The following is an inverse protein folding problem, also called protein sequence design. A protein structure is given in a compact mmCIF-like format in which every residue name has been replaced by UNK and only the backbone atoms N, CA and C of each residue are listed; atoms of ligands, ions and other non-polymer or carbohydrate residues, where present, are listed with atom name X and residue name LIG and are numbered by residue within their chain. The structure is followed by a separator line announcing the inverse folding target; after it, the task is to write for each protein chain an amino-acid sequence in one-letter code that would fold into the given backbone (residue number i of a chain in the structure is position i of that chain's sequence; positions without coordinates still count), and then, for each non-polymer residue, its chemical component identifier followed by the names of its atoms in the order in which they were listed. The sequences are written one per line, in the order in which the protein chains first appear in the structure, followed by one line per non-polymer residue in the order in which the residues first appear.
data_IF_186629792681
#
_entry.id   IF_186629792681
#
_cell.length_a   1.000
_cell.length_b   1.000
_cell.length_c   1.000
_cell.angle_alpha   90.00
_cell.angle_beta   90.00
_cell.angle_gamma   90.00
#
_symmetry.space_group_name_H-M   'P 1'
#
loop_
_entity.id
_entity.type
_entity.pdbx_description
1 polymer ?
#
# COMPACT_ATOMS: atom_id res chain seq x y z
N UNK A 1 22.23 0.82 -33.03
CA UNK A 1 23.46 0.39 -33.32
C UNK A 1 23.97 -0.54 -31.47
N UNK A 2 23.96 -1.75 -31.73
CA UNK A 2 23.72 -2.43 -31.19
C UNK A 2 25.11 -2.76 -29.88
N UNK A 3 24.09 -3.11 -28.79
CA UNK A 3 25.04 -4.16 -28.02
C UNK A 3 23.54 -4.73 -27.14
N UNK A 4 23.64 -5.93 -27.69
CA UNK A 4 24.44 -7.35 -27.40
C UNK A 4 24.14 -7.56 -25.93
N UNK A 5 23.79 -8.86 -25.19
CA UNK A 5 23.00 -9.47 -24.28
C UNK A 5 24.07 -8.75 -22.45
N UNK A 6 22.92 -7.92 -22.23
CA UNK A 6 23.39 -7.79 -21.01
C UNK A 6 22.36 -8.73 -19.81
N UNK A 7 23.00 -10.13 -19.69
CA UNK A 7 22.62 -10.45 -18.29
C UNK A 7 22.94 -9.72 -17.06
N UNK A 8 23.27 -8.38 -17.12
CA UNK A 8 23.65 -7.00 -16.03
C UNK A 8 22.58 -7.69 -15.10
N UNK A 9 22.16 -7.72 -14.22
CA UNK A 9 21.40 -7.68 -13.40
C UNK A 9 20.70 -6.53 -12.62
N UNK A 10 19.95 -5.51 -13.24
CA UNK A 10 19.33 -4.28 -13.02
C UNK A 10 19.43 -4.28 -11.70
N UNK A 11 19.83 -3.21 -11.15
CA UNK A 11 20.08 -2.22 -9.60
C UNK A 11 19.54 -1.11 -9.34
N UNK A 12 18.72 -1.30 -8.25
CA UNK A 12 18.13 0.31 -8.24
C UNK A 12 17.62 0.68 -6.60
N UNK A 13 17.75 1.77 -6.51
CA UNK A 13 16.69 2.34 -5.04
C UNK A 13 15.58 3.22 -5.45
N UNK A 14 14.19 2.90 -4.90
CA UNK A 14 13.19 3.21 -4.87
C UNK A 14 12.50 3.40 -3.92
N UNK A 15 11.09 4.29 -3.69
CA UNK A 15 10.82 4.40 -2.35
C UNK A 15 9.18 4.51 -2.87
N UNK A 16 8.78 3.69 -1.80
CA UNK A 16 7.21 3.66 -1.75
C UNK A 16 6.72 5.10 -2.59
N UNK A 17 5.63 4.54 -3.02
CA UNK A 17 4.85 5.84 -3.85
C UNK A 17 3.92 5.59 -3.72
N UNK A 18 2.34 6.50 -3.65
CA UNK A 18 1.54 6.39 -3.94
C UNK A 18 0.57 6.10 -4.65
N UNK A 19 -1.28 5.69 -4.65
CA UNK A 19 -1.28 5.45 -6.71
C UNK A 19 -1.49 6.45 -7.42
N UNK A 20 -0.80 7.51 -7.72
CA UNK A 20 -0.35 8.67 -8.88
C UNK A 20 1.14 8.60 -8.96
N UNK A 21 1.93 8.16 -8.13
CA UNK A 21 2.81 7.44 -8.05
C UNK A 21 4.06 8.33 -7.93
N UNK A 22 3.55 9.39 -6.77
CA UNK A 22 3.89 10.30 -5.56
C UNK A 22 4.40 9.89 -4.52
N UNK A 23 5.32 10.53 -4.07
CA UNK A 23 6.26 10.39 -2.89
C UNK A 23 5.47 10.27 -1.63
N UNK A 24 5.59 9.23 -0.93
CA UNK A 24 4.82 9.18 0.60
C UNK A 24 6.20 9.18 1.20
N UNK A 25 5.70 10.75 2.37
CA UNK A 25 7.16 10.81 3.30
C UNK A 25 6.49 9.72 4.28
N UNK A 26 7.90 9.39 4.61
CA UNK A 26 8.25 8.39 5.37
C UNK A 26 8.09 7.15 4.40
N UNK A 27 8.05 7.02 3.19
CA UNK A 27 7.72 5.38 2.24
C UNK A 27 8.45 4.39 2.57
N UNK A 28 8.67 3.43 2.51
CA UNK A 28 9.63 2.24 2.71
C UNK A 28 10.43 2.01 1.52
N UNK A 29 11.65 2.21 1.88
CA UNK A 29 13.08 2.41 0.78
C UNK A 29 12.99 0.52 0.46
N UNK A 30 12.85 0.71 -1.05
CA UNK A 30 13.37 -0.31 -1.44
C UNK A 30 14.38 -0.79 -2.72
N UNK A 31 15.42 -1.48 -2.12
CA UNK A 31 16.80 -2.39 -2.71
C UNK A 31 16.15 -3.30 -3.53
N UNK A 32 15.99 -2.72 -5.46
CA UNK A 32 15.63 -3.15 -5.89
C UNK A 32 17.00 -3.63 -6.92
N UNK A 33 16.39 -5.62 -7.34
CA UNK A 33 17.29 -5.88 -7.55
C UNK A 33 16.88 -6.69 -8.60
N UNK A 34 17.23 -7.33 -10.00
CA UNK A 34 16.66 -8.23 -10.82
C UNK A 34 17.78 -9.56 -10.81
N UNK A 35 17.49 -10.67 -10.39
CA UNK A 35 18.49 -11.60 -10.29
C UNK A 35 17.63 -13.37 -11.09
N UNK A 36 18.35 -13.57 -12.09
CA UNK A 36 18.12 -14.80 -13.09
C UNK A 36 16.52 -14.38 -12.96
N UNK A 37 15.53 -15.49 -12.67
CA UNK A 37 14.01 -15.59 -12.28
C UNK A 37 13.05 -14.52 -11.40
N UNK A 38 13.93 -14.17 -10.44
CA UNK A 38 13.35 -12.98 -9.46
C UNK A 38 13.65 -11.34 -9.44
N UNK A 39 12.40 -11.06 -9.06
CA UNK A 39 12.13 -9.67 -8.64
C UNK A 39 12.85 -9.52 -7.25
N UNK A 40 13.75 -9.43 -6.89
CA UNK A 40 13.76 -8.60 -5.41
C UNK A 40 13.80 -6.85 -5.25
N UNK A 41 12.98 -6.99 -4.23
CA UNK A 41 12.98 -5.55 -3.38
C UNK A 41 12.77 -5.72 -1.80
N UNK A 42 14.19 -5.44 -1.98
CA UNK A 42 14.42 -5.35 -0.57
C UNK A 42 14.49 -7.05 -0.27
N UNK A 43 13.57 -6.91 1.20
CA UNK A 43 13.20 -8.60 1.02
C UNK A 43 12.25 -8.88 0.69
N UNK A 44 11.48 -8.41 0.05
CA UNK A 44 10.57 -9.51 -0.66
C UNK A 44 10.93 -9.51 -2.30
N UNK A 45 11.12 -11.18 -2.33
CA UNK A 45 11.02 -11.65 -3.83
C UNK A 45 10.28 -12.41 -4.48
N UNK A 46 9.68 -11.83 -5.49
CA UNK A 46 9.00 -11.99 -6.10
C UNK A 46 9.33 -12.87 -7.73
N UNK A 47 8.73 -13.95 -8.02
CA UNK A 47 9.49 -14.70 -9.29
C UNK A 47 8.52 -13.79 -10.65
N UNK A 48 9.75 -13.57 -11.53
CA UNK A 48 8.91 -12.74 -12.58
C UNK A 48 7.94 -12.97 -13.74
N UNK A 49 7.79 -14.74 -13.47
CA UNK A 49 6.53 -15.58 -13.79
C UNK A 49 5.27 -15.13 -12.95
N UNK A 50 5.18 -14.53 -12.12
CA UNK A 50 3.93 -14.27 -11.04
C UNK A 50 3.69 -12.23 -10.91
N UNK A 51 4.92 -11.82 -12.30
CA UNK A 51 4.38 -10.28 -12.49
C UNK A 51 3.53 -10.41 -13.70
N UNK A 52 2.70 -9.30 -13.01
CA UNK A 52 1.71 -9.18 -14.56
C UNK A 52 2.08 -8.19 -15.29
N UNK A 53 2.12 -7.01 -15.02
CA UNK A 53 2.64 -5.87 -15.26
C UNK A 53 3.75 -4.67 -14.59
N UNK A 54 4.60 -4.50 -15.09
CA UNK A 54 4.80 -3.05 -14.86
C UNK A 54 5.06 -1.82 -15.49
N UNK A 55 4.57 -0.65 -14.87
CA UNK A 55 4.02 0.37 -16.02
C UNK A 55 4.78 2.03 -15.13
N UNK A 56 4.64 3.27 -16.40
CA UNK A 56 4.63 3.98 -15.64
C UNK A 56 3.52 4.79 -15.41
N UNK A 57 3.47 5.46 -14.19
CA UNK A 57 2.23 6.15 -13.46
C UNK A 57 2.70 7.29 -12.82
N UNK A 58 2.21 8.27 -13.41
CA UNK A 58 2.63 9.61 -13.25
C UNK A 58 4.35 9.73 -12.88
N UNK A 59 4.80 10.06 -11.87
CA UNK A 59 5.71 10.21 -11.67
C UNK A 59 6.52 8.73 -11.36
N UNK A 60 6.25 7.79 -10.81
CA UNK A 60 6.27 6.98 -10.42
C UNK A 60 5.98 5.11 -11.41
N UNK A 61 6.35 4.15 -10.77
CA UNK A 61 6.45 2.98 -11.19
C UNK A 61 5.63 2.21 -10.84
N UNK A 62 4.13 1.57 -11.36
CA UNK A 62 3.08 0.83 -11.25
C UNK A 62 3.69 -0.89 -11.15
N UNK A 63 3.90 -1.82 -10.02
CA UNK A 63 4.26 -2.84 -10.51
C UNK A 63 2.79 -4.06 -10.09
N UNK A 64 2.57 -4.29 -11.07
CA UNK A 64 1.29 -5.74 -10.47
C UNK A 64 1.82 -7.03 -10.41
N UNK A 65 1.85 -7.68 -9.25
CA UNK A 65 2.54 -8.92 -9.42
C UNK A 65 1.67 -9.85 -8.13
N UNK A 66 1.35 -11.65 -8.23
CA UNK A 66 1.09 -12.18 -7.47
C UNK A 66 1.91 -12.39 -6.60
N UNK A 67 1.56 -12.43 -5.49
CA UNK A 67 2.46 -12.89 -4.00
C UNK A 67 2.85 -14.69 -3.78
N UNK A 68 3.75 -14.88 -2.90
CA UNK A 68 3.50 -15.69 -2.71
C UNK A 68 2.41 -17.36 -2.45
N UNK A 69 0.94 -16.48 -2.34
CA UNK A 69 0.16 -17.10 -2.53
C UNK A 69 -1.05 -17.22 -3.76
N UNK A 70 -0.32 -16.62 -4.52
CA UNK A 70 -1.11 -16.52 -5.63
C UNK A 70 -2.07 -14.70 -5.40
N UNK A 71 -2.30 -14.12 -4.36
CA UNK A 71 -3.37 -12.91 -4.31
C UNK A 71 -2.23 -11.47 -5.22
N UNK A 72 -3.17 -10.98 -5.64
CA UNK A 72 -2.96 -9.75 -6.91
C UNK A 72 -2.28 -8.94 -5.63
N UNK A 73 -1.33 -8.08 -5.88
CA UNK A 73 -0.41 -7.01 -5.26
C UNK A 73 -0.44 -5.99 -6.21
N UNK A 74 -0.69 -5.04 -5.84
CA UNK A 74 -0.21 -3.15 -6.47
C UNK A 74 0.93 -2.64 -5.76
N UNK A 75 2.03 -2.36 -6.08
CA UNK A 75 3.38 -1.72 -5.48
C UNK A 75 3.47 -0.54 -6.33
N UNK A 76 3.52 0.42 -5.75
CA UNK A 76 3.91 1.73 -6.47
C UNK A 76 5.10 2.51 -6.12
N UNK A 77 6.15 2.91 -7.11
CA UNK A 77 7.23 3.30 -6.49
C UNK A 77 8.34 4.38 -7.15
N UNK A 78 8.85 5.08 -6.72
CA UNK A 78 9.11 6.09 -6.88
C UNK A 78 10.77 6.64 -6.35
N UNK A 79 11.44 7.57 -7.27
CA UNK A 79 12.43 7.86 -7.10
C UNK A 79 12.73 8.97 -5.71
N UNK A 80 13.81 8.29 -4.27
CA UNK A 80 13.21 9.11 -2.84
C UNK A 80 13.77 10.26 -3.45
N UNK A 81 12.86 11.72 -3.37
CA UNK A 81 12.88 13.46 -3.53
C UNK A 81 12.46 13.96 -2.64
N UNK A 82 13.26 14.41 -1.50
CA UNK A 82 12.94 15.89 -1.11
C UNK A 82 12.84 17.34 -1.99
N UNK A 83 13.14 16.60 -2.85
CA UNK A 83 13.67 18.06 -3.81
C UNK A 83 13.84 17.76 -5.38
N UNK A 84 12.90 18.08 -6.31
CA UNK A 84 12.70 19.30 -7.42
C UNK A 84 13.26 18.42 -8.34
N UNK A 85 14.44 18.34 -8.84
CA UNK A 85 15.49 18.10 -10.53
C UNK A 85 14.59 17.10 -11.25
N UNK A 86 14.08 17.05 -12.34
CA UNK A 86 13.49 16.17 -13.15
C UNK A 86 14.36 15.43 -14.32
N UNK A 87 15.20 15.81 -14.68
CA UNK A 87 15.32 15.31 -16.32
C UNK A 87 16.06 13.74 -15.80
N UNK A 88 16.72 13.44 -15.03
CA UNK A 88 17.41 12.67 -14.42
C UNK A 88 16.35 11.25 -14.29
N UNK A 89 15.43 11.40 -13.56
CA UNK A 89 14.55 10.90 -13.00
C UNK A 89 13.81 9.67 -14.17
N UNK A 90 13.35 10.15 -14.99
CA UNK A 90 12.14 9.60 -15.87
C UNK A 90 13.37 8.10 -16.09
N UNK A 91 14.76 8.24 -16.96
CA UNK A 91 15.31 7.57 -17.36
C UNK A 91 15.46 6.53 -16.67
N UNK A 92 15.40 6.18 -15.37
CA UNK A 92 15.90 5.59 -13.88
C UNK A 92 14.62 4.72 -13.68
N UNK A 93 13.29 5.35 -14.06
CA UNK A 93 12.04 4.58 -13.86
C UNK A 93 11.53 3.62 -14.98
N UNK A 94 11.96 4.58 -16.32
CA UNK A 94 11.60 3.75 -17.87
C UNK A 94 13.06 2.66 -17.92
N UNK A 95 13.91 3.12 -17.19
CA UNK A 95 15.07 1.53 -17.56
C UNK A 95 15.08 0.43 -16.40
N UNK A 96 14.05 0.91 -15.26
CA UNK A 96 13.34 -0.12 -14.42
C UNK A 96 12.45 -0.86 -15.06
N UNK A 97 11.30 -0.22 -15.31
CA UNK A 97 10.34 -0.69 -16.14
C UNK A 97 10.36 -1.32 -17.32
N UNK A 98 11.44 -1.17 -18.08
CA UNK A 98 11.83 -1.77 -19.49
C UNK A 98 12.70 -3.32 -19.01
N UNK A 99 13.24 -2.95 -17.77
CA UNK A 99 14.18 -4.26 -17.61
C UNK A 99 13.61 -5.46 -16.96
N UNK A 100 12.29 -4.91 -15.63
CA UNK A 100 11.04 -5.65 -15.37
C UNK A 100 10.36 -6.16 -16.58
N UNK A 101 9.87 -5.75 -17.61
CA UNK A 101 9.24 -6.04 -18.62
C UNK A 101 10.17 -7.19 -19.25
N UNK A 102 10.97 -6.63 -19.78
CA UNK A 102 11.97 -7.50 -20.57
C UNK A 102 12.76 -9.41 -19.84
N UNK A 103 12.98 -9.39 -18.44
CA UNK A 103 12.71 -9.93 -18.22
C UNK A 103 11.70 -10.53 -17.43
N UNK A 104 10.61 -10.78 -17.18
CA UNK A 104 9.07 -10.83 -17.02
C UNK A 104 8.92 -12.02 -18.28
N UNK A 105 9.22 -11.18 -19.58
CA UNK A 105 8.65 -12.02 -20.62
C UNK A 105 9.74 -13.43 -21.41
N UNK A 106 11.27 -13.12 -20.96
CA UNK A 106 12.40 -14.44 -20.57
C UNK A 106 11.78 -15.29 -19.76
N UNK A 107 11.04 -14.48 -18.45
CA UNK A 107 10.83 -15.74 -17.46
C UNK A 107 9.98 -16.45 -17.76
N UNK A 108 8.95 -15.79 -18.71
CA UNK A 108 7.41 -16.85 -18.84
C UNK A 108 7.79 -17.30 -19.74
N UNK A 109 8.62 -17.57 -21.11
CA UNK A 109 8.93 -18.38 -22.31
C UNK A 109 9.92 -18.80 -22.02
N UNK A 110 10.47 -18.89 -20.87
CA UNK A 110 11.62 -20.57 -19.92
C UNK A 110 11.23 -21.23 -19.43
N UNK A 111 9.17 -20.85 -19.72
CA UNK A 111 8.71 -22.11 -18.45
C UNK A 111 7.28 -22.73 -19.06
N UNK A 112 7.40 -24.00 -18.99
CA UNK A 112 5.96 -24.79 -20.20
C UNK A 112 4.64 -23.79 -19.48
N UNK A 113 4.12 -24.18 -20.70
CA UNK A 113 2.55 -22.99 -20.76
C UNK A 113 1.78 -24.03 -19.05
N UNK A 114 1.89 -25.39 -19.02
CA UNK A 114 1.11 -25.82 -17.70
C UNK A 114 1.81 -25.06 -16.39
N UNK A 115 3.22 -25.03 -16.04
CA UNK A 115 3.58 -24.48 -14.75
C UNK A 115 3.60 -22.80 -15.36
N UNK A 116 3.18 -22.47 -16.48
CA UNK A 116 2.74 -21.04 -16.31
C UNK A 116 1.73 -20.34 -15.88
N UNK A 117 0.93 -21.27 -16.27
CA UNK A 117 -0.53 -21.32 -16.05
C UNK A 117 -1.18 -21.60 -14.55
N UNK A 118 -0.07 -22.45 -14.21
CA UNK A 118 -0.49 -23.17 -12.66
C UNK A 118 0.57 -21.85 -11.78
N UNK A 119 1.72 -21.14 -12.12
CA UNK A 119 1.97 -19.78 -11.33
C UNK A 119 1.05 -18.61 -11.74
N UNK A 120 0.47 -18.59 -12.26
CA UNK A 120 -0.42 -17.61 -13.05
C UNK A 120 -1.81 -17.46 -12.72
N UNK A 121 -2.18 -18.79 -12.00
CA UNK A 121 -3.50 -18.52 -11.42
C UNK A 121 -3.57 -18.10 -10.33
N UNK A 122 -4.57 -17.12 -10.50
CA UNK A 122 -4.99 -16.14 -9.34
C UNK A 122 -5.63 -16.94 -8.24
N UNK A 123 -5.33 -16.43 -6.86
CA UNK A 123 -6.02 -16.92 -5.68
C UNK A 123 -7.63 -16.72 -5.63
N UNK A 124 -8.58 -17.41 -5.42
CA UNK A 124 -10.13 -17.01 -5.70
C UNK A 124 -9.96 -15.82 -5.19
N UNK A 125 -10.84 -15.34 -5.27
CA UNK A 125 -11.70 -13.92 -4.54
C UNK A 125 -11.14 -13.88 -3.29
N UNK A 126 -12.07 -14.94 -2.38
CA UNK A 126 -12.46 -15.07 -1.07
C UNK A 126 -11.17 -15.15 -0.41
N UNK A 127 -9.99 -15.07 -0.65
CA UNK A 127 -8.96 -15.57 -0.17
C UNK A 127 -8.43 -14.38 0.42
N UNK A 128 -7.56 -14.20 1.87
CA UNK A 128 -7.27 -12.88 2.64
C UNK A 128 -5.81 -12.69 2.21
N UNK A 129 -5.58 -11.68 2.03
CA UNK A 129 -4.38 -10.66 1.51
C UNK A 129 -4.10 -10.79 2.40
N UNK A 130 -3.35 -11.44 3.92
CA UNK A 130 -2.83 -11.21 4.47
C UNK A 130 -2.03 -12.74 5.51
N UNK A 131 -2.97 -13.51 5.12
CA UNK A 131 -3.23 -14.84 5.77
C UNK A 131 -3.32 -16.18 4.59
N UNK A 132 -4.13 -15.91 3.78
CA UNK A 132 -4.06 -16.92 2.26
C UNK A 132 -5.41 -17.75 2.87
N UNK A 133 -6.03 -17.57 3.85
CA UNK A 133 -7.01 -18.41 4.31
C UNK A 133 -8.29 -18.25 3.62
N UNK A 134 -8.93 -18.92 2.76
CA UNK A 134 -9.88 -19.06 2.25
C UNK A 134 -11.25 -19.28 2.77
N UNK A 135 -12.35 -19.08 2.64
CA UNK A 135 -13.89 -18.89 3.66
C UNK A 135 -15.00 -18.64 2.67
N UNK A 136 -15.58 -19.04 2.23
CA UNK A 136 -16.67 -19.26 1.59
C UNK A 136 -17.77 -18.68 2.60
N UNK A 137 -18.32 -17.58 2.63
CA UNK A 137 -19.52 -17.30 2.84
C UNK A 137 -19.47 -15.30 3.29
N UNK A 138 -20.99 -15.21 2.43
CA UNK A 138 -20.65 -13.71 2.14
C UNK A 138 -20.59 -12.21 3.68
N UNK A 139 -19.97 -13.12 4.50
CA UNK A 139 -19.79 -12.17 5.56
C UNK A 139 -18.43 -11.76 6.39
N UNK A 140 -17.45 -11.95 5.63
CA UNK A 140 -16.13 -12.00 6.23
C UNK A 140 -15.15 -10.92 5.43
N UNK A 141 -15.35 -9.93 4.36
CA UNK A 141 -14.82 -8.78 3.91
C UNK A 141 -14.54 -7.61 4.57
N UNK A 142 -14.11 -6.96 4.97
CA UNK A 142 -13.58 -5.72 5.46
C UNK A 142 -12.84 -4.83 4.41
N UNK A 143 -13.50 -3.88 3.88
CA UNK A 143 -13.02 -2.63 3.41
C UNK A 143 -12.43 -2.02 4.32
N UNK A 144 -10.58 -2.08 4.56
CA UNK A 144 -10.08 -1.01 5.23
C UNK A 144 -9.51 0.71 4.82
N UNK A 145 -10.65 1.17 5.61
CA UNK A 145 -9.43 2.85 5.25
C UNK A 145 -8.27 2.82 5.68
N UNK A 146 -7.00 3.29 4.84
CA UNK A 146 -5.91 3.31 5.27
C UNK A 146 -5.38 4.82 5.53
N UNK A 147 -4.80 5.36 6.21
CA UNK A 147 -4.17 6.81 6.15
C UNK A 147 -3.10 6.60 6.08
N UNK A 148 -2.76 8.10 4.78
CA UNK A 148 -0.83 7.92 4.73
C UNK A 148 -1.10 9.79 4.44
N UNK A 149 -0.07 10.47 5.58
CA UNK A 149 0.06 11.58 6.22
C UNK A 149 -0.70 12.69 5.84
N UNK A 150 -0.79 13.55 6.76
CA UNK A 150 -1.73 14.48 7.15
C UNK A 150 -2.21 15.46 5.84
N UNK A 151 -1.90 15.08 4.82
CA UNK A 151 -2.75 15.81 3.44
C UNK A 151 -3.37 14.68 2.07
N UNK A 152 -3.02 12.94 2.55
CA UNK A 152 -3.54 12.00 1.51
C UNK A 152 -4.12 10.64 2.66
N UNK A 153 -5.33 10.94 2.04
CA UNK A 153 -6.23 9.41 2.28
C UNK A 153 -6.20 8.13 1.59
N UNK A 154 -5.66 7.34 1.62
CA UNK A 154 -5.26 5.98 0.50
C UNK A 154 -6.32 4.77 1.31
N UNK A 155 -7.19 4.33 0.65
CA UNK A 155 -8.21 3.28 0.59
C UNK A 155 -6.61 2.15 0.48
N UNK A 156 -7.02 0.71 0.90
CA UNK A 156 -6.33 -0.66 -0.19
C UNK A 156 -7.10 -1.62 0.09
N UNK A 157 -8.12 -1.74 -1.31
CA UNK A 157 -9.24 -2.28 -1.66
C UNK A 157 -8.46 -4.18 -1.10
N UNK A 158 -8.84 -4.82 -0.26
CA UNK A 158 -8.47 -6.05 -0.11
C UNK A 158 -8.98 -6.92 0.48
N UNK A 159 -8.96 -8.49 0.44
CA UNK A 159 -9.57 -9.46 1.15
C UNK A 159 -9.01 -9.48 2.31
N UNK A 160 -9.50 -9.37 3.55
CA UNK A 160 -8.96 -9.78 4.88
C UNK A 160 -10.03 -10.69 5.11
N UNK A 161 -9.71 -11.66 6.16
CA UNK A 161 -10.52 -12.30 7.46
C UNK A 161 -10.68 -11.46 8.20
N UNK A 162 -11.71 -11.26 9.13
CA UNK A 162 -12.37 -10.91 9.94
C UNK A 162 -10.57 -10.19 11.11
N UNK A 163 -9.76 -11.01 11.25
CA UNK A 163 -8.90 -10.92 12.32
C UNK A 163 -7.99 -9.89 11.39
N UNK A 164 -7.19 -10.20 10.22
CA UNK A 164 -6.74 -9.13 9.54
C UNK A 164 -7.77 -7.62 9.26
N UNK A 165 -8.79 -7.76 9.05
CA UNK A 165 -9.41 -6.82 8.80
C UNK A 165 -9.49 -5.69 10.01
N UNK A 166 -9.77 -6.62 11.47
CA UNK A 166 -9.60 -6.11 12.63
C UNK A 166 -8.61 -5.11 13.31
N UNK A 167 -7.31 -5.91 13.12
CA UNK A 167 -5.84 -5.15 12.75
C UNK A 167 -5.67 -4.14 12.30
N UNK A 168 -5.98 -4.24 10.39
CA UNK A 168 -5.92 -3.06 10.05
C UNK A 168 -7.10 -1.87 10.71
N UNK A 169 -8.06 -1.96 10.55
CA UNK A 169 -8.91 -1.35 10.86
C UNK A 169 -9.06 -0.72 12.33
N UNK A 170 -8.68 -1.27 13.40
CA UNK A 170 -8.26 -0.66 14.59
C UNK A 170 -6.75 0.19 14.30
N UNK A 171 -5.53 -0.64 13.53
CA UNK A 171 -4.92 0.68 13.75
C UNK A 171 -4.85 2.25 12.65
N UNK A 172 -6.09 1.83 11.83
CA UNK A 172 -6.51 3.32 11.09
C UNK A 172 -7.11 4.24 11.82
N UNK A 173 -8.04 3.30 12.85
CA UNK A 173 -9.05 4.36 13.71
C UNK A 173 -8.12 4.97 14.67
N UNK A 174 -7.30 4.36 14.99
CA UNK A 174 -6.08 4.70 16.25
C UNK A 174 -5.46 6.20 15.51
N UNK A 175 -5.05 5.75 14.48
CA UNK A 175 -4.37 6.78 13.82
C UNK A 175 -4.91 7.90 13.25
N UNK A 176 -5.88 8.02 12.44
CA UNK A 176 -6.55 8.69 12.52
C UNK A 176 -7.27 9.59 13.52
N UNK A 177 -7.68 9.03 14.42
CA UNK A 177 -7.83 9.58 15.79
C UNK A 177 -6.23 10.50 16.15
N UNK A 178 -5.15 9.85 16.37
CA UNK A 178 -3.86 10.57 16.87
C UNK A 178 -3.80 11.84 15.76
N UNK A 179 -3.31 11.66 14.43
CA UNK A 179 -2.62 12.58 13.63
C UNK A 179 -4.07 13.68 12.78
N UNK A 180 -5.53 13.31 12.77
CA UNK A 180 -6.10 13.51 12.12
C UNK A 180 -6.39 15.36 12.53
N UNK A 181 -5.84 15.83 13.84
CA UNK A 181 -6.49 16.39 14.15
C UNK A 181 -5.95 17.98 14.25
N UNK A 182 -4.34 17.62 13.75
CA UNK A 182 -3.53 18.73 13.89
C UNK A 182 -3.30 19.92 12.24
N UNK A 183 -4.87 19.50 11.66
CA UNK A 183 -4.84 21.02 10.50
C UNK A 183 -6.15 21.07 10.47
N UNK A 184 -6.18 21.85 9.74
CA UNK A 184 -7.28 22.47 9.51
C UNK A 184 -8.82 21.41 8.95
N UNK A 185 -7.90 21.78 8.02
CA UNK A 185 -8.24 20.53 7.22
C UNK A 185 -8.53 19.13 7.17
N UNK A 186 -7.32 18.54 8.15
CA UNK A 186 -7.40 17.39 9.16
C UNK A 186 -8.78 17.09 10.14
N UNK A 187 -9.67 18.80 10.99
CA UNK A 187 -9.95 18.59 11.77
C UNK A 187 -11.14 18.44 11.10
N UNK A 188 -11.73 19.01 9.81
CA UNK A 188 -13.25 18.92 9.19
C UNK A 188 -13.44 17.37 8.68
N UNK A 189 -12.25 16.93 8.32
CA UNK A 189 -12.38 15.48 7.63
C UNK A 189 -12.37 14.43 8.46
N UNK A 190 -11.77 14.38 9.53
CA UNK A 190 -11.19 13.42 10.69
C UNK A 190 -12.42 12.78 11.08
N UNK A 191 -13.35 13.41 11.47
CA UNK A 191 -14.80 13.25 12.10
C UNK A 191 -15.29 12.22 11.17
N UNK A 192 -15.76 12.16 10.00
CA UNK A 192 -16.27 11.43 9.39
C UNK A 192 -15.34 10.02 8.65
N UNK A 193 -13.81 10.03 8.64
CA UNK A 193 -13.09 9.13 8.43
C UNK A 193 -12.80 7.96 10.11
N UNK A 194 -12.87 8.43 11.12
CA UNK A 194 -13.46 7.93 12.37
C UNK A 194 -14.85 7.18 12.50
N UNK A 195 -15.70 7.98 12.04
CA UNK A 195 -16.94 7.09 11.52
C UNK A 195 -17.10 5.61 10.81
N UNK A 196 -16.54 6.02 9.33
CA UNK A 196 -16.13 5.10 8.41
C UNK A 196 -15.38 3.92 9.32
N UNK A 197 -14.15 4.00 9.73
CA UNK A 197 -13.78 3.39 10.37
C UNK A 197 -14.37 2.34 11.35
N UNK A 198 -14.70 3.20 12.19
CA UNK A 198 -15.63 2.55 13.51
C UNK A 198 -17.04 1.76 12.55
N UNK A 199 -17.46 2.12 11.55
CA UNK A 199 -18.52 1.39 11.03
C UNK A 199 -17.90 0.17 10.04
N UNK A 200 -16.84 0.06 9.75
CA UNK A 200 -15.79 -1.22 8.90
C UNK A 200 -15.56 -1.80 10.31
N UNK A 201 -15.50 -1.54 11.05
CA UNK A 201 -14.51 -2.47 12.63
C UNK A 201 -16.13 -3.18 13.00
N UNK A 202 -17.42 -2.23 12.93
CA UNK A 202 -18.80 -2.96 13.80
C UNK A 202 -19.20 -4.00 12.38
N UNK A 203 -18.70 -3.71 11.05
CA UNK A 203 -19.46 -4.66 10.11
C UNK A 203 -18.31 -5.92 9.75
N UNK A 204 -16.88 -5.79 9.74
CA UNK A 204 -16.69 -6.60 9.82
C UNK A 204 -14.85 -7.29 10.67
N UNK A 205 -15.42 -6.88 11.80
CA UNK A 205 -14.30 -7.17 12.87
C UNK A 205 -14.92 -8.53 13.68
N UNK A 206 -13.72 -8.48 14.29
CA UNK A 206 -14.05 -10.06 15.57
C UNK A 206 -14.08 -9.00 16.80
N UNK A 207 -14.56 -7.68 17.06
CA UNK A 207 -14.18 -7.02 18.48
C UNK A 207 -15.94 -7.06 18.44
N UNK A 208 -16.17 -7.37 19.94
CA UNK A 208 -17.21 -6.76 20.69
C UNK A 208 -17.29 -5.54 20.69
N UNK A 209 -19.11 -4.94 19.56
CA UNK A 209 -19.32 -4.10 20.04
C UNK A 209 -19.11 -2.40 20.81
N UNK A 210 -19.07 -3.01 22.16
CA UNK A 210 -19.09 -1.69 23.06
C UNK A 210 -17.08 -1.25 22.91
N UNK A 211 -16.35 -2.34 22.88
CA UNK A 211 -14.66 -2.07 22.47
C UNK A 211 -14.71 -0.85 21.55
N UNK A 212 -15.39 -1.46 20.18
CA UNK A 212 -15.34 -0.85 19.03
C UNK A 212 -16.14 0.84 19.19
N UNK A 213 -16.83 0.44 20.06
CA UNK A 213 -17.76 2.28 20.98
C UNK A 213 -16.22 3.41 21.50
N UNK A 214 -15.67 1.87 22.90
CA UNK A 214 -14.54 3.10 23.55
C UNK A 214 -13.70 3.53 22.40
N UNK A 215 -13.33 2.54 21.74
CA UNK A 215 -11.73 2.72 20.74
C UNK A 215 -12.09 4.46 19.74
N UNK A 216 -13.62 4.13 19.26
CA UNK A 216 -14.01 5.43 18.40
C UNK A 216 -14.13 7.00 19.34
N UNK A 217 -14.67 6.99 20.47
CA UNK A 217 -14.77 7.55 21.29
C UNK A 217 -12.69 7.75 21.83
N UNK A 218 -12.13 7.10 22.61
CA UNK A 218 -10.75 6.92 22.23
C UNK A 218 -9.82 7.79 21.24
N UNK A 219 -10.17 7.52 19.81
CA UNK A 219 -9.45 8.16 18.79
C UNK A 219 -10.83 10.21 18.23
N UNK A 220 -11.53 10.35 19.51
CA UNK A 220 -11.24 11.57 19.35
C UNK A 220 -11.32 12.75 20.64
N UNK A 221 -10.50 11.73 21.60
CA UNK A 221 -10.23 12.47 23.03
C UNK A 221 -8.34 13.79 22.53
N UNK A 222 -8.11 13.26 21.17
CA UNK A 222 -7.00 14.56 20.81
C UNK A 222 -7.77 15.37 20.20
N UNK A 223 -8.72 15.45 19.86
CA UNK A 223 -9.61 17.05 19.73
C UNK A 223 -10.40 17.41 20.43
N UNK A 224 -10.62 16.98 21.67
CA UNK A 224 -11.09 17.71 22.76
C UNK A 224 -9.97 18.45 23.35
N UNK A 225 -8.37 17.80 23.37
CA UNK A 225 -7.24 18.25 23.73
C UNK A 225 -6.83 19.78 23.07
N UNK A 226 -7.16 19.31 21.47
CA UNK A 226 -6.66 20.73 20.48
C UNK A 226 -7.69 22.05 20.67
N UNK A 227 -8.81 21.58 21.15
CA UNK A 227 -9.87 22.15 21.62
C UNK A 227 -9.41 23.13 22.64
N UNK A 228 -8.98 22.90 23.78
CA UNK A 228 -8.62 23.27 25.24
C UNK A 228 -7.42 24.05 25.04
N UNK A 229 -6.54 23.76 24.16
CA UNK A 229 -5.43 24.18 23.76
C UNK A 229 -5.75 25.38 23.22
N UNK A 230 -6.48 25.35 22.21
CA UNK A 230 -6.73 26.77 21.56
C UNK A 230 -7.50 27.54 22.40
N UNK A 231 -8.50 27.34 23.28
CA UNK A 231 -9.39 27.94 24.44
C UNK A 231 -8.20 29.27 25.34
N UNK A 232 -7.07 28.28 25.53
CA UNK A 232 -5.91 28.37 26.60
C UNK A 232 -5.18 29.72 25.86
N UNK A 233 -4.93 29.36 24.46
CA UNK A 233 -3.93 30.31 24.06
C UNK A 233 -5.08 31.95 23.69
N UNK A 234 -6.06 31.59 23.22
CA UNK A 234 -7.06 33.02 22.93
C UNK A 234 -6.91 33.24 24.90
N UNK A 235 -7.37 32.66 25.74
CA UNK A 235 -8.04 33.51 27.05
C UNK A 235 -6.44 34.16 27.43
N UNK A 236 -5.52 33.34 27.42
CA UNK A 236 -4.30 34.01 27.78
C UNK A 236 -3.58 34.91 26.86
N UNK A 237 -4.59 35.54 25.89
CA UNK A 237 -4.19 36.74 25.10
C UNK A 237 -5.23 37.86 25.24
N UNK A 238 -6.11 38.58 26.35
CA UNK A 238 -6.82 38.84 26.87
C UNK A 238 -6.43 39.36 27.52
#
# INVERSE_FOLDING_TARGET
MSTAGSDRPYKGTFVEADRNGEYVNLGRNYKVKIEGSLLVLSELRIPLVKVKSAERVGPGAALVFLDGRNVAKLLMLTTNNLFGLSIGRNKHLNEFVDCVNLATERAKAAVSGNELAAAQAAAPADTCHDCGVRGGEPLAFGRVYGFVSITRWTTSPGVYCKAHATKRGVRSLLLTGLLGWWSLVGFLRTSSFIRLNARSLHQHSTLPAPLIKAMTLAAYLPAALVVLLIYEVVAGSS
#
